data_IF_139795651561
#
_entry.id   IF_139795651561
#
_cell.length_a   1.000
_cell.length_b   1.000
_cell.length_c   1.000
_cell.angle_alpha   90.00
_cell.angle_beta   90.00
_cell.angle_gamma   90.00
#
_symmetry.space_group_name_H-M   'P 1'
#
loop_
_entity.id
_entity.type
_entity.pdbx_description
1 polymer ?
#
# COMPACT_ATOMS: atom_id res chain seq x y z
N UNK A 1 -1.78 -20.22 13.25
CA UNK A 1 -0.50 -18.39 13.28
C UNK A 1 0.64 -18.27 13.26
N UNK A 2 1.18 -19.79 14.08
CA UNK A 2 2.93 -19.88 13.96
C UNK A 2 2.79 -20.15 12.42
N UNK A 3 2.77 -21.25 11.92
CA UNK A 3 2.48 -21.88 10.58
C UNK A 3 2.23 -20.34 10.16
N UNK A 4 1.36 -20.17 9.31
CA UNK A 4 1.15 -18.68 8.64
C UNK A 4 2.03 -17.43 9.29
N UNK A 5 3.18 -17.47 10.18
CA UNK A 5 3.55 -16.35 10.37
C UNK A 5 5.05 -17.24 9.70
N UNK A 6 5.44 -18.28 10.06
CA UNK A 6 6.61 -18.84 9.17
C UNK A 6 7.07 -18.92 8.09
N UNK A 7 5.56 -19.17 7.04
CA UNK A 7 5.31 -19.08 5.96
C UNK A 7 5.30 -17.38 5.53
N UNK A 8 4.94 -16.61 6.03
CA UNK A 8 5.25 -15.00 5.32
C UNK A 8 6.61 -14.57 5.79
N UNK A 9 7.39 -15.39 6.79
CA UNK A 9 8.83 -14.68 7.03
C UNK A 9 9.63 -15.55 6.08
N UNK A 10 9.35 -16.57 5.54
CA UNK A 10 10.11 -17.58 4.85
C UNK A 10 9.41 -16.67 3.36
N UNK A 11 8.44 -16.72 2.72
CA UNK A 11 8.31 -16.06 2.06
C UNK A 11 8.22 -14.44 1.61
N UNK A 12 8.43 -13.46 2.49
CA UNK A 12 9.18 -12.39 2.43
C UNK A 12 10.47 -12.40 2.22
N UNK A 13 11.60 -13.05 2.82
CA UNK A 13 12.93 -13.26 2.47
C UNK A 13 13.03 -13.80 1.14
N UNK A 14 12.59 -14.85 0.68
CA UNK A 14 12.64 -15.48 -0.56
C UNK A 14 12.00 -14.37 -1.67
N UNK A 15 11.24 -13.52 -1.67
CA UNK A 15 11.11 -12.85 -2.21
C UNK A 15 12.18 -11.20 -2.38
N UNK A 16 12.34 -10.87 -1.50
CA UNK A 16 13.33 -9.96 -1.34
C UNK A 16 14.50 -10.50 -1.97
N UNK A 17 15.24 -11.34 -1.60
CA UNK A 17 16.31 -12.36 -2.24
C UNK A 17 15.93 -11.98 -3.35
N UNK A 18 14.92 -12.76 -4.05
CA UNK A 18 14.52 -12.97 -5.55
C UNK A 18 14.82 -11.44 -6.65
N UNK A 19 14.03 -10.35 -5.75
CA UNK A 19 13.60 -9.09 -6.24
C UNK A 19 14.84 -8.47 -6.86
N UNK A 20 15.46 -8.46 -5.57
CA UNK A 20 17.16 -7.86 -5.95
C UNK A 20 18.39 -9.12 -6.55
N UNK A 21 18.40 -10.19 -6.80
CA UNK A 21 18.73 -10.96 -8.10
C UNK A 21 18.37 -10.55 -9.35
N UNK A 22 16.99 -10.33 -9.80
CA UNK A 22 16.37 -10.29 -10.74
C UNK A 22 16.59 -8.61 -10.76
N UNK A 23 16.75 -7.60 -10.15
CA UNK A 23 17.02 -6.41 -10.67
C UNK A 23 18.47 -6.50 -10.79
N UNK A 24 19.34 -7.12 -10.50
CA UNK A 24 20.87 -7.36 -10.81
C UNK A 24 21.03 -8.30 -12.34
N UNK A 25 20.79 -8.78 -12.44
CA UNK A 25 20.15 -9.86 -13.84
C UNK A 25 19.28 -8.90 -15.06
N UNK A 26 18.76 -8.37 -14.90
CA UNK A 26 17.96 -7.24 -15.82
C UNK A 26 18.51 -6.27 -15.86
N UNK A 27 19.52 -6.00 -15.03
CA UNK A 27 19.93 -4.73 -14.84
C UNK A 27 19.59 -3.19 -14.88
N UNK A 28 18.15 -3.50 -14.15
CA UNK A 28 17.19 -2.35 -14.04
C UNK A 28 17.21 -1.85 -12.04
N UNK A 29 17.03 -0.98 -11.63
CA UNK A 29 17.12 -0.34 -10.33
C UNK A 29 16.12 -1.75 -9.58
N UNK A 30 16.76 -1.45 -8.18
CA UNK A 30 15.34 -2.58 -7.24
C UNK A 30 14.40 -1.99 -7.31
N UNK A 31 14.43 -0.64 -7.06
CA UNK A 31 13.34 -0.04 -7.15
C UNK A 31 12.21 -0.29 -8.47
N UNK A 32 12.35 -0.77 -9.51
CA UNK A 32 11.88 -1.18 -10.33
C UNK A 32 11.11 -2.35 -10.27
N UNK A 33 11.61 -3.59 -9.74
CA UNK A 33 10.80 -4.45 -9.63
C UNK A 33 10.11 -4.42 -8.28
N UNK A 34 10.37 -3.36 -7.24
CA UNK A 34 9.64 -3.49 -5.98
C UNK A 34 8.08 -3.01 -6.08
N UNK A 35 7.97 -1.66 -6.66
CA UNK A 35 7.25 -0.67 -7.40
C UNK A 35 6.12 -1.83 -8.49
N UNK A 36 6.94 -2.68 -9.10
CA UNK A 36 5.98 -3.74 -9.94
C UNK A 36 5.40 -5.05 -9.70
N UNK A 37 6.91 -5.99 -10.00
CA UNK A 37 6.14 -7.22 -9.60
C UNK A 37 6.19 -7.81 -7.96
N UNK A 38 6.79 -7.09 -7.24
CA UNK A 38 6.90 -7.51 -5.84
C UNK A 38 5.18 -6.52 -5.33
N UNK A 39 5.59 -5.78 -5.37
CA UNK A 39 3.86 -4.95 -5.40
C UNK A 39 2.98 -5.45 -6.20
N UNK A 40 2.59 -5.72 -7.34
CA UNK A 40 1.65 -6.67 -7.75
C UNK A 40 1.28 -8.09 -6.92
N UNK A 41 2.56 -8.86 -6.90
CA UNK A 41 2.41 -10.13 -5.99
C UNK A 41 1.56 -10.05 -4.79
N UNK A 42 2.00 -9.34 -4.07
CA UNK A 42 1.67 -8.57 -2.95
C UNK A 42 0.55 -8.69 -2.35
N UNK A 43 -0.11 -7.55 -3.56
CA UNK A 43 -1.64 -6.80 -3.66
C UNK A 43 -2.80 -8.17 -4.20
N UNK A 44 -1.97 -9.27 -4.93
CA UNK A 44 -3.04 -10.42 -5.29
C UNK A 44 -4.06 -10.96 -4.32
N UNK A 45 -3.51 -11.10 -2.73
CA UNK A 45 -4.40 -11.48 -1.93
C UNK A 45 -5.73 -10.35 -2.15
N UNK A 46 -5.45 -9.22 -1.74
CA UNK A 46 -6.30 -7.75 -1.65
C UNK A 46 -7.35 -7.80 -3.19
N UNK A 47 -6.96 -8.05 -3.86
CA UNK A 47 -7.32 -8.58 -5.36
C UNK A 47 -8.41 -9.81 -5.14
N UNK A 48 -7.95 -10.78 -4.67
CA UNK A 48 -9.00 -11.83 -4.58
C UNK A 48 -10.03 -11.30 -3.24
N UNK A 49 -9.76 -10.87 -2.32
CA UNK A 49 -10.84 -10.83 -1.58
C UNK A 49 -12.20 -9.26 -2.01
N UNK A 50 -11.39 -8.17 -2.83
CA UNK A 50 -12.55 -7.46 -3.36
C UNK A 50 -12.64 -7.96 -4.04
N UNK A 51 -12.71 -8.85 -5.13
CA UNK A 51 -13.34 -9.24 -5.89
C UNK A 51 -14.31 -10.69 -5.13
N UNK A 52 -13.91 -11.02 -4.17
CA UNK A 52 -15.07 -11.99 -3.19
C UNK A 52 -16.10 -10.89 -3.00
N UNK A 53 -15.57 -10.17 -2.10
CA UNK A 53 -16.56 -9.37 -1.78
C UNK A 53 -17.45 -8.68 -2.84
N UNK A 54 -17.03 -8.43 -3.48
CA UNK A 54 -18.24 -7.57 -4.91
C UNK A 54 -19.03 -8.70 -5.69
N UNK A 55 -18.28 -10.14 -5.50
CA UNK A 55 -18.92 -11.28 -6.12
C UNK A 55 -20.58 -11.46 -5.08
N UNK A 56 -20.39 -11.44 -3.35
CA UNK A 56 -20.90 -11.37 -2.71
C UNK A 56 -21.64 -10.36 -2.29
N UNK A 57 -22.13 -9.41 -3.14
CA UNK A 57 -23.07 -8.26 -2.80
C UNK A 57 -22.43 -7.13 -1.86
N UNK A 58 -21.50 -7.21 -1.48
CA UNK A 58 -20.75 -6.99 -0.26
C UNK A 58 -19.65 -5.40 -1.14
N UNK A 59 -20.39 -4.55 -1.62
CA UNK A 59 -19.61 -3.89 -2.64
C UNK A 59 -18.71 -2.81 -2.15
N UNK A 60 -19.02 -2.24 -0.62
CA UNK A 60 -18.77 -1.44 0.15
C UNK A 60 -16.99 -2.11 1.20
N UNK A 61 -17.54 -3.35 1.73
CA UNK A 61 -16.44 -3.97 1.67
C UNK A 61 -15.17 -4.11 0.69
N UNK A 62 -15.51 -4.53 -0.37
CA UNK A 62 -14.62 -4.20 -2.09
C UNK A 62 -13.73 -3.13 -1.84
N UNK A 63 -14.52 -1.91 -1.64
CA UNK A 63 -14.01 -0.77 -2.20
C UNK A 63 -12.75 -0.03 -0.80
N UNK A 64 -13.87 -0.46 0.15
CA UNK A 64 -13.19 0.02 2.24
C UNK A 64 -11.64 -0.99 1.90
N UNK A 65 -11.64 -2.14 1.61
CA UNK A 65 -10.35 -3.07 1.54
C UNK A 65 -9.74 -2.44 0.77
N UNK A 66 -9.62 -1.51 -0.51
CA UNK A 66 -8.72 -1.02 -1.41
C UNK A 66 -7.91 0.29 -0.70
N UNK A 67 -9.01 1.51 -0.05
CA UNK A 67 -8.82 2.54 0.79
C UNK A 67 -8.25 2.05 1.90
N UNK A 68 -8.55 1.58 2.38
CA UNK A 68 -7.44 1.17 4.07
C UNK A 68 -7.07 0.15 3.99
N UNK A 69 -6.11 -0.14 2.81
CA UNK A 69 -4.61 -0.74 2.19
C UNK A 69 -3.96 -0.08 2.10
N UNK A 70 -4.44 1.18 0.88
CA UNK A 70 -3.34 2.07 0.99
C UNK A 70 -3.29 3.18 1.75
N UNK A 71 -4.30 3.38 2.88
CA UNK A 71 -4.10 4.16 4.17
C UNK A 71 -2.73 3.44 5.03
N UNK A 72 -3.18 2.17 5.06
CA UNK A 72 -2.09 1.27 5.93
C UNK A 72 -1.04 1.09 5.38
N UNK A 73 -0.75 1.07 4.39
CA UNK A 73 0.48 0.89 2.89
C UNK A 73 1.61 2.45 3.37
N UNK A 74 0.72 3.25 3.51
CA UNK A 74 1.72 4.49 3.71
C UNK A 74 1.81 4.84 5.37
N UNK A 75 1.05 4.59 6.30
CA UNK A 75 0.60 5.48 7.67
C UNK A 75 2.14 3.94 8.38
N UNK A 76 1.38 2.70 8.41
CA UNK A 76 1.88 1.67 9.01
C UNK A 76 2.96 0.99 8.04
N UNK A 77 3.33 0.30 6.84
CA UNK A 77 4.38 -0.30 6.64
C UNK A 77 5.30 0.98 6.79
N UNK A 78 5.00 2.06 5.67
CA UNK A 78 6.37 2.72 5.63
C UNK A 78 7.04 3.37 6.91
N UNK A 79 6.15 3.45 7.62
CA UNK A 79 5.82 3.79 9.14
C UNK A 79 7.30 2.89 10.19
N UNK A 80 6.92 1.76 9.70
CA UNK A 80 7.50 0.27 10.41
C UNK A 80 9.08 0.68 9.95
N UNK A 81 9.14 0.42 8.38
CA UNK A 81 10.27 0.73 7.73
C UNK A 81 11.51 1.76 8.38
N UNK A 82 10.35 2.91 8.26
CA UNK A 82 11.32 4.23 8.72
C UNK A 82 11.73 3.75 10.15
N UNK A 83 11.37 3.03 11.15
CA UNK A 83 11.87 3.01 12.44
C UNK A 83 13.19 1.84 12.20
N UNK A 84 12.89 0.77 11.54
CA UNK A 84 14.18 -0.13 11.55
C UNK A 84 15.24 0.23 10.54
N UNK A 85 15.51 1.35 9.80
CA UNK A 85 15.91 1.74 8.73
C UNK A 85 15.74 3.00 8.28
N UNK A 86 15.96 4.33 8.22
CA UNK A 86 15.97 5.49 7.65
C UNK A 86 15.96 5.14 6.25
N UNK A 87 14.98 5.63 5.71
CA UNK A 87 14.47 5.03 4.22
C UNK A 87 15.04 5.91 3.15
N UNK A 88 15.91 5.88 2.70
CA UNK A 88 16.28 6.59 1.44
C UNK A 88 15.67 7.08 0.22
N UNK A 89 14.92 7.85 0.01
CA UNK A 89 14.09 7.79 -1.24
C UNK A 89 14.92 8.23 -2.45
N UNK A 90 14.84 7.40 -3.48
CA UNK A 90 15.33 7.82 -4.61
C UNK A 90 14.17 9.09 -5.53
N UNK A 91 15.38 10.13 -6.41
CA UNK A 91 14.60 11.51 -6.81
C UNK A 91 13.24 10.56 -7.50
N UNK A 92 13.44 9.57 -8.52
CA UNK A 92 12.41 8.85 -9.29
C UNK A 92 11.34 8.66 -8.38
N UNK A 93 11.12 8.43 -7.17
CA UNK A 93 10.14 8.16 -6.31
C UNK A 93 9.35 9.54 -6.01
N UNK A 94 10.33 10.64 -5.92
CA UNK A 94 9.92 11.76 -5.51
C UNK A 94 8.50 12.53 -6.59
N UNK A 95 9.43 12.59 -8.00
CA UNK A 95 8.97 13.18 -8.95
C UNK A 95 8.09 12.55 -10.16
N UNK A 96 8.18 10.85 -9.50
CA UNK A 96 7.21 10.41 -10.88
C UNK A 96 6.65 9.34 -10.46
N UNK A 97 7.05 8.61 -9.24
CA UNK A 97 6.38 7.65 -8.29
C UNK A 97 5.16 8.19 -7.22
N UNK A 98 5.23 9.46 -6.98
CA UNK A 98 4.36 9.50 -5.75
C UNK A 98 3.02 10.53 -6.42
N UNK A 99 3.84 11.59 -7.36
CA UNK A 99 2.89 12.11 -8.25
C UNK A 99 1.80 10.88 -9.39
N UNK A 100 2.67 9.91 -9.31
CA UNK A 100 1.62 8.95 -10.13
C UNK A 100 0.74 8.29 -9.04
N UNK A 101 0.71 7.77 -7.91
CA UNK A 101 0.38 7.53 -6.47
C UNK A 101 -1.10 8.58 -6.38
N UNK A 102 -0.54 9.88 -6.58
CA UNK A 102 -1.53 10.83 -6.33
C UNK A 102 -2.46 11.28 -7.34
N UNK A 103 -2.47 11.01 -8.53
CA UNK A 103 -3.05 10.87 -9.59
C UNK A 103 -3.97 9.78 -10.40
N UNK A 104 -3.52 8.60 -9.39
CA UNK A 104 -4.55 7.01 -9.58
C UNK A 104 -5.80 7.69 -8.27
N UNK A 105 -5.25 8.50 -6.59
CA UNK A 105 -5.99 8.78 -5.66
C UNK A 105 -6.89 9.69 -6.81
N UNK A 106 -6.65 10.64 -7.06
CA UNK A 106 -7.37 11.54 -8.12
C UNK A 106 -8.36 11.27 -9.19
N UNK A 107 -7.78 10.15 -9.61
CA UNK A 107 -8.89 9.60 -10.98
C UNK A 107 -9.95 8.77 -9.88
N UNK A 108 -9.57 8.00 -8.91
CA UNK A 108 -10.31 7.02 -7.90
C UNK A 108 -11.67 8.08 -7.77
N UNK A 109 -11.05 9.33 -6.94
CA UNK A 109 -12.16 10.27 -6.59
C UNK A 109 -13.01 10.72 -7.08
N UNK A 110 -12.48 11.43 -8.41
CA UNK A 110 -13.12 11.29 -9.81
C UNK A 110 -14.02 10.82 -9.88
N UNK A 111 -13.86 9.88 -10.53
CA UNK A 111 -14.92 8.57 -10.50
C UNK A 111 -15.75 7.92 -9.57
N UNK A 112 -15.44 8.01 -8.50
CA UNK A 112 -16.37 7.81 -7.42
C UNK A 112 -17.56 8.95 -6.89
N UNK A 113 -17.48 10.30 -7.98
CA UNK A 113 -18.66 11.47 -8.04
C UNK A 113 -19.66 10.91 -7.49
N UNK A 114 -20.40 9.71 -8.39
CA UNK A 114 -21.88 9.39 -8.50
C UNK A 114 -22.32 8.84 -6.89
N UNK A 115 -20.86 8.09 -6.20
CA UNK A 115 -21.13 7.69 -5.04
C UNK A 115 -20.81 6.03 -5.40
N UNK A 116 -20.53 5.14 -6.81
CA UNK A 116 -20.48 4.14 -7.33
C UNK A 116 -19.29 3.90 -8.35
N UNK A 117 -18.63 2.94 -8.27
CA UNK A 117 -18.02 2.78 -9.45
C UNK A 117 -18.49 1.34 -10.19
N UNK A 118 -18.38 2.25 -11.86
CA UNK A 118 -19.38 1.12 -12.97
C UNK A 118 -18.60 0.62 -13.93
N UNK A 119 -18.37 -0.40 -14.24
CA UNK A 119 -17.70 -1.25 -15.49
C UNK A 119 -16.76 -0.26 -16.40
N UNK A 120 -17.24 0.89 -16.75
CA UNK A 120 -16.55 1.25 -17.45
C UNK A 120 -15.79 2.72 -16.45
N UNK A 121 -16.07 2.92 -15.02
CA UNK A 121 -14.76 2.97 -14.27
C UNK A 121 -13.82 2.49 -13.88
N UNK A 122 -13.88 0.77 -14.06
CA UNK A 122 -13.22 -0.22 -13.53
C UNK A 122 -11.87 -0.28 -15.09
N UNK A 123 -12.85 -0.45 -16.68
CA UNK A 123 -11.74 -0.10 -17.49
C UNK A 123 -10.59 1.63 -17.33
N UNK A 124 -11.57 2.27 -17.20
CA UNK A 124 -10.52 3.72 -16.88
C UNK A 124 -9.20 3.34 -16.24
N UNK A 125 -9.75 3.16 -14.61
CA UNK A 125 -8.50 2.77 -13.41
C UNK A 125 -7.10 1.39 -14.17
N UNK A 126 -8.27 0.66 -14.92
CA UNK A 126 -7.29 -0.04 -16.13
C UNK A 126 -6.33 0.54 -17.00
N UNK A 127 -6.39 1.15 -17.44
CA UNK A 127 -6.10 1.61 -18.11
C UNK A 127 -4.93 2.82 -17.91
N UNK A 128 -5.59 3.49 -16.90
CA UNK A 128 -4.68 4.39 -15.70
C UNK A 128 -3.42 3.62 -15.57
N UNK A 129 -3.38 2.13 -15.11
CA UNK A 129 -2.76 1.25 -14.65
C UNK A 129 -1.94 0.94 -15.57
N UNK A 130 -2.13 0.46 -16.60
CA UNK A 130 -1.22 0.79 -17.97
C UNK A 130 -0.17 1.71 -18.43
N UNK A 131 -0.94 2.71 -18.58
CA UNK A 131 -0.16 3.88 -18.47
C UNK A 131 1.06 4.22 -17.56
N UNK A 132 0.60 4.13 -16.23
CA UNK A 132 1.36 4.12 -15.17
C UNK A 132 2.69 2.76 -14.90
N UNK A 133 2.61 1.85 -15.39
CA UNK A 133 3.25 0.79 -15.87
C UNK A 133 4.40 1.16 -17.02
N UNK A 134 3.66 1.95 -17.95
CA UNK A 134 4.69 2.34 -19.45
C UNK A 134 5.70 3.58 -18.80
N UNK A 135 4.83 4.20 -17.54
CA UNK A 135 5.96 5.56 -17.57
C UNK A 135 6.90 4.96 -16.66
N UNK A 136 6.54 3.95 -15.53
CA UNK A 136 7.51 3.26 -14.30
C UNK A 136 8.36 2.74 -15.32
N UNK A 137 8.35 1.69 -16.55
CA UNK A 137 9.41 0.79 -17.46
C UNK A 137 9.85 1.78 -17.54
N UNK A 138 9.60 2.68 -18.62
CA UNK A 138 10.34 3.76 -19.01
C UNK A 138 11.75 4.67 -18.60
N UNK A 139 11.28 4.97 -17.25
CA UNK A 139 11.68 5.59 -16.83
C UNK A 139 13.10 4.91 -15.98
N UNK A 140 12.54 3.74 -15.49
CA UNK A 140 13.67 2.60 -15.00
C UNK A 140 14.85 2.31 -15.79
N UNK A 141 14.74 2.27 -17.17
CA UNK A 141 15.59 2.07 -18.49
C UNK A 141 16.84 3.02 -18.13
N UNK A 142 16.61 3.94 -17.69
CA UNK A 142 17.93 5.06 -17.71
C UNK A 142 18.26 5.42 -16.81
N UNK A 143 19.23 4.95 -16.19
CA UNK A 143 20.50 4.87 -15.69
C UNK A 143 20.78 3.42 -14.88
N UNK A 144 21.79 2.50 -15.08
CA UNK A 144 23.16 1.84 -14.67
C UNK A 144 23.51 2.45 -13.29
N UNK A 145 23.44 2.05 -12.08
CA UNK A 145 24.22 2.80 -10.73
C UNK A 145 24.95 1.81 -10.32
N UNK A 146 26.19 1.53 -10.13
CA UNK A 146 27.08 0.39 -9.34
C UNK A 146 26.94 -0.10 -7.71
N UNK A 147 26.99 -1.13 -7.86
CA UNK A 147 27.16 -1.99 -6.60
C UNK A 147 25.70 -2.73 -6.29
N UNK A 148 26.08 -4.01 -6.74
CA UNK A 148 26.48 -5.33 -6.03
C UNK A 148 27.07 -6.61 -6.45
N UNK A 149 28.19 -7.16 -5.82
CA UNK A 149 29.43 -8.10 -6.34
C UNK A 149 28.52 -8.47 -8.05
N UNK A 150 30.29 -8.95 -8.08
CA UNK A 150 30.42 -9.62 -9.52
C UNK A 150 29.74 -11.34 -8.72
N UNK A 151 28.67 -12.09 -8.93
CA UNK A 151 28.51 -13.37 -8.78
C UNK A 151 29.29 -14.38 -9.47
N UNK A 152 29.97 -15.36 -8.79
CA UNK A 152 30.68 -15.88 -10.56
C UNK A 152 29.97 -17.00 -10.52
N UNK A 153 29.07 -17.02 -10.37
CA UNK A 153 28.03 -18.11 -10.91
C UNK A 153 26.83 -17.03 -11.28
N UNK A 154 26.65 -17.76 -12.81
CA UNK A 154 24.88 -17.34 -13.69
C UNK A 154 24.16 -17.86 -12.73
N UNK A 155 23.20 -17.31 -12.44
CA UNK A 155 21.86 -17.84 -11.48
C UNK A 155 21.01 -17.96 -12.59
N UNK A 156 20.72 -19.02 -12.54
CA UNK A 156 19.50 -19.03 -13.93
C UNK A 156 18.30 -18.25 -13.57
N UNK A 157 18.19 -17.18 -14.45
CA UNK A 157 16.68 -16.22 -14.47
C UNK A 157 15.79 -17.28 -14.32
N UNK A 158 15.41 -18.51 -14.58
CA UNK A 158 14.77 -19.05 -14.30
C UNK A 158 14.24 -19.51 -13.08
N UNK A 159 15.34 -19.56 -12.11
CA UNK A 159 15.68 -20.18 -10.77
C UNK A 159 15.08 -19.20 -10.26
N UNK A 160 15.45 -17.77 -9.84
CA UNK A 160 15.27 -16.59 -9.37
C UNK A 160 13.56 -16.31 -9.76
N UNK A 161 13.31 -16.30 -11.14
CA UNK A 161 11.66 -15.92 -11.59
C UNK A 161 11.09 -17.07 -10.76
N UNK A 162 10.92 -18.16 -10.49
CA UNK A 162 10.86 -19.31 -9.85
C UNK A 162 10.48 -19.30 -7.75
N UNK A 163 11.83 -18.69 -8.03
CA UNK A 163 12.02 -18.02 -6.12
C UNK A 163 11.44 -16.83 -5.79
N UNK A 164 10.95 -15.91 -6.48
CA UNK A 164 9.96 -14.89 -6.27
C UNK A 164 8.60 -15.36 -6.41
N UNK A 165 8.78 -15.96 -7.48
CA UNK A 165 6.68 -16.89 -7.57
C UNK A 165 6.55 -17.48 -6.28
N UNK A 166 7.39 -18.58 -6.01
CA UNK A 166 7.33 -19.40 -4.82
C UNK A 166 7.46 -18.67 -3.35
N UNK A 167 8.01 -17.29 -2.91
CA UNK A 167 7.92 -16.27 -2.21
C UNK A 167 6.38 -15.51 -2.03
N UNK A 168 6.31 -15.11 -3.13
CA UNK A 168 5.19 -14.37 -3.06
C UNK A 168 3.49 -15.98 -2.65
N UNK A 169 4.17 -16.62 -3.56
CA UNK A 169 3.15 -17.48 -3.20
C UNK A 169 3.10 -18.11 -1.44
N UNK A 170 3.74 -17.89 -0.57
CA UNK A 170 4.11 -18.04 0.44
C UNK A 170 3.60 -17.35 1.07
N UNK A 171 4.00 -15.99 1.03
CA UNK A 171 3.16 -15.20 1.53
C UNK A 171 1.82 -14.14 1.37
N UNK A 172 1.56 -15.39 0.04
CA UNK A 172 0.17 -15.46 0.02
C UNK A 172 -0.96 -16.35 0.78
N UNK A 173 0.08 -17.32 0.96
CA UNK A 173 -0.39 -18.90 2.02
C UNK A 173 -0.47 -18.58 3.14
N UNK A 174 0.50 -17.43 3.85
CA UNK A 174 0.92 -17.39 5.05
C UNK A 174 0.07 -16.38 5.73
N UNK A 175 -0.31 -15.68 4.43
CA UNK A 175 -1.44 -14.65 5.07
C UNK A 175 -2.44 -14.95 4.98
N UNK A 176 -3.06 -15.68 4.11
CA UNK A 176 -4.71 -16.88 4.86
C UNK A 176 -4.65 -17.76 5.87
N UNK A 177 -3.90 -18.28 6.26
CA UNK A 177 -3.70 -19.01 7.10
C UNK A 177 -3.06 -18.65 8.56
N UNK A 178 -2.79 -17.31 8.86
CA UNK A 178 -2.72 -16.14 10.08
C UNK A 178 -4.92 -15.24 9.92
N UNK A 179 -5.10 -15.30 8.61
CA UNK A 179 -6.11 -14.28 8.83
C UNK A 179 -7.29 -15.35 9.36
N UNK A 180 -7.35 -17.08 8.64
CA UNK A 180 -8.57 -17.61 9.17
C UNK A 180 -8.11 -18.02 10.75
N UNK A 181 -7.04 -18.19 11.24
CA UNK A 181 -6.46 -18.46 12.77
C UNK A 181 -6.92 -17.09 13.67
N UNK A 182 -6.79 -15.83 13.04
CA UNK A 182 -7.29 -14.44 14.22
C UNK A 182 -8.87 -14.37 14.29
N UNK A 183 -9.69 -14.84 12.73
CA UNK A 183 -10.66 -14.94 12.71
C UNK A 183 -11.47 -16.00 13.61
N UNK A 184 -11.10 -17.31 13.66
CA UNK A 184 -11.73 -18.52 14.78
C UNK A 184 -11.36 -17.50 16.14
N UNK A 185 -10.15 -16.71 16.44
CA UNK A 185 -9.80 -16.39 17.55
C UNK A 185 -10.84 -14.89 17.91
N UNK A 186 -11.50 -14.25 16.97
CA UNK A 186 -11.92 -13.21 17.27
C UNK A 186 -13.77 -13.03 17.84
N UNK A 187 -14.06 -14.65 17.03
CA UNK A 187 -15.14 -15.42 17.16
C UNK A 187 -15.27 -15.88 18.35
N UNK A 188 -14.07 -16.95 18.97
CA UNK A 188 -14.55 -16.97 20.27
C UNK A 188 -14.22 -16.22 21.21
N UNK A 189 -13.66 -15.19 21.26
CA UNK A 189 -13.87 -13.54 21.90
C UNK A 189 -14.71 -13.08 22.12
N UNK A 190 -15.85 -13.52 20.76
CA UNK A 190 -17.54 -12.82 20.88
C UNK A 190 -17.39 -11.64 19.79
N UNK A 191 -16.40 -11.34 19.08
CA UNK A 191 -16.41 -10.53 18.20
C UNK A 191 -17.69 -10.38 16.65
N UNK A 192 -18.35 -9.61 16.44
CA UNK A 192 -19.00 -10.17 15.01
C UNK A 192 -18.73 -10.00 13.99
N UNK A 193 -19.04 -10.94 13.09
CA UNK A 193 -18.46 -11.40 11.86
C UNK A 193 -18.21 -10.00 10.95
N UNK A 194 -19.09 -9.09 11.71
CA UNK A 194 -18.80 -7.63 10.79
C UNK A 194 -17.86 -7.19 10.97
N UNK A 195 -17.31 -6.88 12.58
CA UNK A 195 -16.03 -6.24 13.23
C UNK A 195 -14.71 -7.37 12.79
N UNK A 196 -14.97 -8.57 12.32
CA UNK A 196 -13.74 -8.99 11.76
C UNK A 196 -13.46 -8.78 10.45
N UNK A 197 -14.54 -8.80 10.01
CA UNK A 197 -14.69 -8.86 8.36
C UNK A 197 -13.80 -7.32 8.07
N UNK A 198 -14.04 -6.08 8.53
CA UNK A 198 -13.66 -4.56 8.82
C UNK A 198 -12.07 -4.73 9.13
N UNK A 199 -11.77 -5.33 9.62
CA UNK A 199 -10.69 -5.47 10.78
C UNK A 199 -9.52 -6.10 10.94
N UNK A 200 -9.74 -7.52 11.02
CA UNK A 200 -8.88 -8.53 10.71
C UNK A 200 -8.88 -9.12 9.03
N UNK A 201 -9.70 -9.19 8.49
CA UNK A 201 -9.37 -9.58 6.99
C UNK A 201 -8.67 -8.04 6.41
N UNK A 202 -9.51 -7.37 6.66
CA UNK A 202 -8.55 -5.98 5.90
C UNK A 202 -7.01 -5.52 6.22
N UNK A 203 -6.61 -5.37 7.56
CA UNK A 203 -5.10 -5.59 7.54
C UNK A 203 -4.18 -7.10 7.31
N UNK A 204 -4.81 -8.22 7.03
CA UNK A 204 -4.95 -9.66 6.91
C UNK A 204 -4.41 -9.29 5.76
N UNK A 205 -4.70 -8.99 4.84
CA UNK A 205 -4.83 -8.78 3.13
C UNK A 205 -3.21 -7.99 2.89
N UNK A 206 -3.01 -6.91 3.63
CA UNK A 206 -1.80 -6.10 3.96
C UNK A 206 -0.75 -6.38 4.49
N UNK A 207 -0.75 -7.89 4.98
CA UNK A 207 0.34 -8.54 5.84
C UNK A 207 1.28 -8.89 4.50
N UNK A 208 1.26 -9.28 3.42
CA UNK A 208 2.14 -9.54 2.15
C UNK A 208 3.23 -8.73 2.00
N UNK A 209 2.37 -7.69 1.93
CA UNK A 209 2.92 -6.23 1.53
C UNK A 209 3.75 -5.84 2.82
N UNK A 210 3.25 -5.63 3.78
CA UNK A 210 3.59 -5.88 5.60
C UNK A 210 4.89 -6.19 5.47
N UNK A 211 4.95 -7.39 5.62
CA UNK A 211 6.31 -8.36 6.07
C UNK A 211 7.21 -8.50 4.71
N UNK A 212 6.70 -8.14 3.06
CA UNK A 212 7.95 -8.07 2.23
C UNK A 212 8.69 -6.40 2.32
N UNK A 213 7.88 -5.74 3.06
CA UNK A 213 8.28 -4.61 2.81
C UNK A 213 9.61 -4.50 4.30
N UNK A 214 8.96 -5.16 5.23
CA UNK A 214 9.52 -5.16 6.53
C UNK A 214 10.94 -5.81 6.32
N UNK A 215 10.83 -7.18 5.82
CA UNK A 215 12.25 -7.84 5.33
C UNK A 215 13.48 -7.23 4.81
N UNK A 216 12.46 -6.95 3.30
CA UNK A 216 13.55 -5.72 2.27
C UNK A 216 14.15 -4.61 3.39
N UNK A 217 13.52 -3.70 4.48
CA UNK A 217 14.13 -2.82 5.68
C UNK A 217 15.26 -3.61 6.58
N UNK A 218 14.56 -5.06 6.69
CA UNK A 218 15.90 -5.64 7.51
C UNK A 218 17.07 -5.53 6.69
N UNK A 219 17.03 -6.36 5.91
CA UNK A 219 18.24 -6.33 4.82
C UNK A 219 18.86 -5.45 4.34
N UNK A 220 18.04 -3.79 4.73
CA UNK A 220 19.11 -2.69 3.74
C UNK A 220 18.82 -2.50 3.02
N UNK A 221 17.72 -3.10 2.30
CA UNK A 221 17.11 -2.68 0.64
C UNK A 221 16.25 -2.09 0.91
N UNK A 222 16.28 -0.86 1.01
CA UNK A 222 15.65 0.20 1.11
C UNK A 222 14.85 0.79 0.03
N UNK A 223 15.29 0.38 -1.54
CA UNK A 223 14.40 0.73 -2.96
C UNK A 223 13.50 -0.36 -2.83
N UNK A 224 13.61 -1.56 -2.17
CA UNK A 224 12.76 -2.44 -2.56
C UNK A 224 11.56 -2.43 -1.15
N UNK A 225 11.69 -1.45 -0.74
CA UNK A 225 11.10 -1.85 1.13
C UNK A 225 9.69 -1.07 0.18
N UNK A 226 10.49 0.75 -0.12
CA UNK A 226 9.69 2.08 -0.71
C UNK A 226 8.77 1.79 -1.96
N UNK A 227 9.05 0.60 -2.61
CA UNK A 227 8.96 0.42 -4.12
C UNK A 227 8.07 -0.43 -3.86
N UNK A 228 7.60 -1.43 -2.84
CA UNK A 228 6.82 -2.62 -2.71
C UNK A 228 5.85 -1.56 -1.87
N UNK A 229 5.39 -0.70 -0.99
CA UNK A 229 4.72 0.37 -0.85
C UNK A 229 3.86 0.94 -1.44
N UNK A 230 4.68 1.98 -2.15
CA UNK A 230 4.15 2.78 -3.24
C UNK A 230 4.00 1.85 -4.91
N UNK A 231 4.03 0.95 -5.40
CA UNK A 231 3.66 0.00 -5.97
C UNK A 231 2.43 -0.60 -6.01
N UNK A 232 2.41 -0.87 -4.33
CA UNK A 232 0.73 -1.69 -3.62
C UNK A 232 -0.02 -0.69 -4.19
N UNK A 233 0.21 0.73 -3.65
CA UNK A 233 -1.13 1.62 -3.46
C UNK A 233 -1.20 1.86 -5.12
N UNK A 234 -0.33 1.80 -6.16
CA UNK A 234 -0.56 2.21 -7.73
C UNK A 234 -1.68 0.81 -8.06
N UNK A 235 -1.29 0.13 -7.73
CA UNK A 235 -1.63 -1.78 -7.83
C UNK A 235 -3.17 -1.75 -7.12
N UNK A 236 -3.36 -1.42 -5.88
CA UNK A 236 -4.82 -1.24 -5.36
C UNK A 236 -5.28 -0.86 -5.98
N UNK A 237 -5.42 1.00 -6.46
CA UNK A 237 -5.80 1.88 -6.86
C UNK A 237 -6.40 1.34 -8.41
N UNK A 238 -5.24 1.14 -9.21
CA UNK A 238 -5.50 1.10 -10.46
C UNK A 238 -5.98 -0.32 -11.00
N UNK A 239 -5.58 -1.30 -10.12
CA UNK A 239 -5.45 -2.66 -10.56
C UNK A 239 -6.47 -3.52 -9.75
N UNK A 240 -6.46 -3.31 -8.24
CA UNK A 240 -7.66 -4.55 -7.57
C UNK A 240 -8.84 -3.22 -7.73
N UNK A 241 -9.17 -2.45 -7.57
CA UNK A 241 -10.30 -1.23 -7.87
C UNK A 241 -10.81 -1.60 -9.53
N UNK A 242 -9.94 -1.37 -10.51
CA UNK A 242 -10.08 -1.07 -11.41
C UNK A 242 -10.76 -3.15 -12.12
N UNK A 243 -10.03 -4.15 -11.70
CA UNK A 243 -10.34 -5.46 -12.02
C UNK A 243 -11.74 -5.62 -11.29
N UNK A 244 -12.02 -5.63 -9.94
CA UNK A 244 -12.93 -5.58 -9.16
C UNK A 244 -14.22 -4.87 -9.69
N UNK A 245 -13.98 -3.37 -10.09
CA UNK A 245 -14.92 -2.81 -10.71
C UNK A 245 -15.67 -2.79 -12.14
N UNK A 246 -14.84 -4.10 -13.15
CA UNK A 246 -14.83 -4.23 -14.02
C UNK A 246 -15.57 -5.87 -14.01
N UNK A 247 -15.47 -6.69 -13.65
CA UNK A 247 -15.86 -7.57 -13.39
C UNK A 247 -16.94 -8.05 -12.32
N UNK A 248 -16.96 -6.94 -11.48
CA UNK A 248 -18.18 -7.61 -10.52
C UNK A 248 -19.57 -7.18 -11.34
N UNK A 249 -20.29 -7.93 -10.68
CA UNK A 249 -22.17 -8.39 -11.17
C UNK A 249 -22.71 -7.16 -11.03
N UNK A 250 -22.88 -6.09 -10.13
CA UNK A 250 -23.63 -4.54 -9.80
C UNK A 250 -22.34 -3.77 -9.72
N UNK A 251 -22.70 -2.96 -9.72
CA UNK A 251 -21.86 -1.35 -9.47
C UNK A 251 -21.30 -1.10 -8.40
N UNK A 252 -20.03 -1.03 -8.12
CA UNK A 252 -19.32 -1.07 -6.55
C UNK A 252 -19.72 0.15 -5.64
N UNK A 253 -20.43 0.07 -5.00
CA UNK A 253 -20.89 1.41 -4.01
C UNK A 253 -20.19 1.16 -3.18
N UNK A 254 -20.41 3.03 -2.27
CA UNK A 254 -19.34 3.45 -1.83
C UNK A 254 -20.39 3.93 -0.49
N UNK A 255 -19.59 3.65 0.45
CA UNK A 255 -20.30 4.37 1.56
C UNK A 255 -20.59 5.50 1.96
N UNK A 256 -21.33 6.60 2.37
CA UNK A 256 -21.21 7.79 2.59
C UNK A 256 -20.29 8.59 3.55
N UNK A 257 -19.99 7.75 4.38
CA UNK A 257 -18.74 7.60 5.46
C UNK A 257 -17.34 7.43 4.83
N UNK A 258 -17.20 6.35 3.87
CA UNK A 258 -16.00 6.20 3.06
C UNK A 258 -15.98 7.70 2.01
N UNK A 259 -16.51 7.76 1.63
CA UNK A 259 -16.79 8.78 0.04
C UNK A 259 -16.24 10.32 1.19
N UNK A 260 -16.62 10.69 2.36
CA UNK A 260 -16.58 11.73 3.01
C UNK A 260 -15.70 11.89 3.43
N UNK A 261 -14.69 11.17 4.18
CA UNK A 261 -13.73 10.33 5.37
C UNK A 261 -12.46 9.89 4.73
N UNK A 262 -13.14 8.74 4.17
CA UNK A 262 -11.41 7.87 4.02
C UNK A 262 -10.96 8.47 2.58
N UNK A 263 -11.73 8.38 1.71
CA UNK A 263 -11.21 9.03 0.10
C UNK A 263 -10.40 10.13 0.18
N UNK A 264 -11.10 11.23 1.19
CA UNK A 264 -10.00 12.63 1.61
C UNK A 264 -8.80 12.13 2.49
N UNK A 265 -8.67 11.58 3.43
CA UNK A 265 -7.90 10.56 4.15
C UNK A 265 -6.70 9.99 3.63
N UNK A 266 -7.45 9.10 2.54
CA UNK A 266 -6.34 8.06 1.96
C UNK A 266 -5.35 9.69 1.09
N UNK A 267 -6.51 10.24 0.23
CA UNK A 267 -5.66 11.76 -0.55
C UNK A 267 -4.43 12.64 -0.36
N UNK A 268 -5.27 12.70 1.21
CA UNK A 268 -4.08 13.57 1.97
C UNK A 268 -3.14 13.02 2.58
N UNK A 269 -2.90 11.84 3.41
CA UNK A 269 -1.83 10.43 3.42
C UNK A 269 -0.81 10.47 1.92
N UNK A 270 -1.32 9.94 0.96
CA UNK A 270 -1.01 10.04 -0.22
C UNK A 270 -0.23 11.84 -0.35
N UNK A 271 -0.60 13.00 0.18
CA UNK A 271 0.09 13.85 -0.51
C UNK A 271 0.21 14.34 0.47
N UNK A 272 1.00 13.90 1.89
CA UNK A 272 1.86 13.80 3.21
C UNK A 272 3.13 13.11 2.21
N UNK A 273 2.95 12.04 1.75
CA UNK A 273 4.63 11.82 0.79
C UNK A 273 5.10 12.75 0.38
N UNK A 274 4.77 14.16 -0.31
CA UNK A 274 5.21 14.81 -0.91
C UNK A 274 6.61 15.69 -0.05
N UNK A 275 5.92 16.20 0.80
CA UNK A 275 6.57 16.74 2.28
C UNK A 275 7.67 15.93 2.72
N UNK A 276 7.17 15.08 2.93
CA UNK A 276 7.92 13.95 4.26
C UNK A 276 9.39 13.93 3.06
N UNK A 277 9.14 12.89 2.00
CA UNK A 277 9.59 12.63 0.83
C UNK A 277 10.94 13.77 0.18
N UNK A 278 10.36 14.93 0.09
CA UNK A 278 11.15 16.04 -0.05
C UNK A 278 12.24 16.50 0.81
N UNK A 279 11.83 16.44 2.45
CA UNK A 279 12.80 16.82 3.43
C UNK A 279 13.81 16.22 3.56
N UNK A 280 15.03 16.10 2.48
CA UNK A 280 16.38 15.69 2.78
C UNK A 280 16.48 13.93 1.93
N UNK A 281 15.32 13.79 1.02
CA UNK A 281 15.33 12.42 0.68
C UNK A 281 15.33 11.30 1.19
N UNK A 282 15.22 11.92 2.90
CA UNK A 282 14.60 10.44 3.87
C UNK A 282 13.90 10.35 4.36
N UNK A 283 13.21 9.43 4.75
CA UNK A 283 12.24 9.47 5.56
C UNK A 283 13.13 8.69 6.97
N UNK A 284 12.88 9.74 8.21
CA UNK A 284 13.56 9.48 9.14
C UNK A 284 13.36 8.77 10.14
N UNK A 285 12.85 7.98 11.23
CA UNK A 285 12.75 7.52 12.29
C UNK A 285 11.53 8.30 12.87
N UNK A 286 11.82 9.23 13.02
CA UNK A 286 10.65 10.57 13.97
C UNK A 286 9.31 11.25 13.23
N UNK A 287 9.84 10.78 11.39
CA UNK A 287 8.46 10.54 10.46
C UNK A 287 7.81 9.11 10.66
N UNK A 288 8.46 8.22 10.83
CA UNK A 288 8.24 6.66 11.06
C UNK A 288 6.98 6.73 12.51
N UNK A 289 7.54 7.44 13.54
CA UNK A 289 6.68 7.56 14.79
C UNK A 289 5.48 8.55 14.27
N UNK A 290 5.68 9.83 13.39
CA UNK A 290 4.54 10.44 12.61
C UNK A 290 3.53 9.87 12.28
N UNK A 291 3.97 8.59 11.26
CA UNK A 291 3.08 7.99 10.73
C UNK A 291 2.28 6.91 11.17
N UNK A 292 2.83 6.18 12.12
CA UNK A 292 2.19 5.34 12.78
C UNK A 292 1.47 6.21 13.84
N UNK A 293 1.42 7.37 14.80
CA UNK A 293 0.65 8.41 15.42
C UNK A 293 -0.52 8.73 14.23
N UNK A 294 -0.41 8.95 13.55
CA UNK A 294 -1.71 9.71 12.29
C UNK A 294 -2.31 8.00 11.93
N UNK A 295 -1.86 7.00 12.07
CA UNK A 295 -2.49 5.59 11.80
C UNK A 295 -3.60 5.13 13.40
N UNK A 296 -2.89 5.31 14.45
CA UNK A 296 -3.38 4.81 15.38
C UNK A 296 -4.61 6.37 15.53
N UNK A 297 -4.57 7.12 15.49
CA UNK A 297 -5.27 8.10 15.36
C UNK A 297 -6.49 8.10 14.55
N UNK A 298 -6.75 7.67 13.12
CA UNK A 298 -7.55 7.26 11.80
C UNK A 298 -7.67 5.97 12.49
N UNK A 299 -7.14 5.09 13.66
CA UNK A 299 -7.88 3.70 13.86
C UNK A 299 -9.03 3.74 14.87
N UNK A 300 -8.24 4.59 16.11
CA UNK A 300 -8.93 5.12 16.97
C UNK A 300 -10.16 5.77 16.50
N UNK A 301 -10.56 6.30 15.81
CA UNK A 301 -11.85 7.27 15.40
C UNK A 301 -12.69 6.32 14.57
N UNK A 302 -12.21 4.78 13.87
CA UNK A 302 -13.27 4.23 13.00
C UNK A 302 -14.03 3.39 14.17
N UNK A 303 -13.06 3.02 15.25
CA UNK A 303 -13.47 2.55 16.41
C UNK A 303 -14.08 3.43 17.30
N UNK A 304 -14.36 4.43 17.38
CA UNK A 304 -15.42 5.11 18.04
C UNK A 304 -16.47 5.46 17.60
N UNK A 305 -16.62 5.83 15.80
CA UNK A 305 -17.85 5.49 15.00
C UNK A 305 -18.58 4.18 15.32
N UNK A 306 -18.02 3.31 15.42
CA UNK A 306 -18.72 2.16 15.28
C UNK A 306 -18.88 0.82 16.19
N UNK A 307 -18.47 2.12 17.38
CA UNK A 307 -19.08 1.32 19.17
C UNK A 307 -19.87 2.22 19.02
N UNK A 308 -20.47 3.36 19.02
CA UNK A 308 -21.16 4.40 18.73
C UNK A 308 -20.69 5.47 20.41
N UNK A 309 -19.57 5.42 20.96
CA UNK A 309 -19.27 6.15 21.67
C UNK A 309 -19.08 7.72 21.53
N UNK A 310 -19.65 8.03 22.56
CA UNK A 310 -19.60 9.51 22.78
C UNK A 310 -18.25 10.46 22.67
N UNK A 311 -17.49 9.64 22.11
CA UNK A 311 -15.96 9.82 21.99
C UNK A 311 -15.97 9.74 20.54
N UNK A 312 -17.00 9.71 19.68
CA UNK A 312 -16.57 9.47 17.93
C UNK A 312 -17.08 11.28 17.47
N UNK A 313 -17.93 11.76 18.00
CA UNK A 313 -18.02 13.23 17.56
C UNK A 313 -16.81 14.01 18.09
N UNK A 314 -16.14 13.77 19.57
CA UNK A 314 -15.20 14.53 19.71
C UNK A 314 -14.12 14.05 19.03
N UNK A 315 -13.56 13.14 18.17
CA UNK A 315 -12.69 12.62 17.51
C UNK A 315 -12.63 12.92 16.14
N UNK A 316 -13.93 12.75 15.26
CA UNK A 316 -14.72 13.11 14.42
C UNK A 316 -14.21 15.23 13.98
N UNK A 317 -14.43 15.66 14.87
CA UNK A 317 -14.32 17.15 15.48
C UNK A 317 -12.71 17.52 15.07
N UNK A 318 -11.78 16.60 15.86
CA UNK A 318 -10.59 16.68 16.18
C UNK A 318 -9.91 16.49 14.79
N UNK A 319 -10.15 15.25 14.18
CA UNK A 319 -9.56 14.81 12.74
C UNK A 319 -9.53 15.94 11.47
N UNK A 320 -11.21 16.10 11.71
CA UNK A 320 -11.69 17.50 10.78
C UNK A 320 -10.89 18.72 10.99
N UNK A 321 -11.08 19.25 12.27
CA UNK A 321 -10.10 20.41 12.59
C UNK A 321 -9.00 20.58 12.66
N UNK A 322 -8.18 19.54 13.16
CA UNK A 322 -6.80 19.54 13.77
C UNK A 322 -6.16 18.79 12.98
N UNK A 323 -6.14 17.36 12.18
CA UNK A 323 -5.44 16.76 11.47
C UNK A 323 -5.19 16.94 10.12
N UNK A 324 -7.04 17.25 9.89
CA UNK A 324 -6.20 17.67 8.27
C UNK A 324 -6.14 19.04 7.96
N UNK A 325 -5.96 20.19 8.71
CA UNK A 325 -5.43 21.63 8.48
C UNK A 325 -3.88 21.50 8.81
N UNK A 326 -3.57 20.55 10.35
CA UNK A 326 -1.99 20.24 10.25
C UNK A 326 -1.49 19.66 9.02
N UNK A 327 -2.07 18.54 8.20
CA UNK A 327 -2.04 18.14 7.43
C UNK A 327 -1.69 18.52 6.40
N UNK A 328 -2.63 19.61 6.36
CA UNK A 328 -2.65 20.71 5.03
C UNK A 328 -1.50 21.57 5.47
N UNK A 329 -1.33 22.18 5.95
CA UNK A 329 0.03 22.72 6.93
C UNK A 329 1.28 22.35 6.38
N UNK A 330 1.95 21.00 7.16
CA UNK A 330 2.60 20.32 6.85
C UNK A 330 3.13 20.20 5.63
N UNK A 331 1.85 19.83 4.51
CA UNK A 331 2.01 19.72 3.08
C UNK A 331 2.32 20.98 2.52
N UNK A 332 1.56 22.21 2.45
CA UNK A 332 2.13 22.98 2.00
C UNK A 332 3.30 23.95 2.49
N UNK A 333 3.57 23.68 4.36
CA UNK A 333 4.80 24.25 4.42
C UNK A 333 6.49 23.56 3.80
N UNK A 334 5.56 22.10 3.84
CA UNK A 334 6.91 21.31 3.42
C UNK A 334 7.17 21.16 1.57
N UNK A 335 6.05 21.98 1.08
CA UNK A 335 6.12 22.25 -0.50
C UNK A 335 6.51 23.90 -0.46
N UNK A 336 6.48 24.66 0.30
CA UNK A 336 7.21 26.02 0.72
C UNK A 336 8.51 26.18 0.75
N UNK A 337 9.17 25.04 1.56
CA UNK A 337 10.31 24.99 1.82
C UNK A 337 11.17 24.51 1.00
N UNK A 338 10.34 23.58 -0.13
CA UNK A 338 11.13 22.60 -0.86
C UNK A 338 11.11 23.72 -2.33
N UNK A 339 10.12 24.10 -2.52
CA UNK A 339 10.26 25.38 -3.53
C UNK A 339 11.70 26.34 -3.15
N UNK A 340 11.30 26.93 -1.80
CA UNK A 340 12.72 27.66 -1.99
C UNK A 340 14.10 27.31 -1.87
N UNK A 341 14.15 26.09 -1.69
CA UNK A 341 15.39 25.41 -1.93
C UNK A 341 15.98 25.15 -3.35
N UNK A 342 14.91 25.61 -4.16
CA UNK A 342 15.49 24.95 -5.41
C UNK A 342 15.55 26.48 -6.34
N UNK A 343 15.41 27.56 -5.91
CA UNK A 343 14.57 28.81 -6.34
C UNK A 343 15.23 30.01 -5.72
#
# INVERSE_FOLDING_TARGET
MLSGLLLLLIGAELSVRAAVHLAAIFKVRPLLIGLTVVAMGTSAPQMAVSLQAAFADNTDIAVGSVIGGNIFNVLVILGLCALIIPLRVARQVLHIDIPLMIGACLLAIGLSWNGEFSKFDGALLLAGLLVCLIVIIRQGGHTPRHGHAETTEKPRTFTRILMLAAGLLLLTAGGHLLVDASVVIAIHLGLSERIVGLTIIAIGTSLPALMTSLIAAFRGERDIAVGNVIGSNLFNLLGVLGVTALFAPVPLTISPNAMVFDLPIMLGVSLLCVPLFYSGYRIDRMEGVFLLSLYLTYGLHILAISTGMALAERLETKMLTLVLPVLGVIVAWGTIRAWRRQH
#
